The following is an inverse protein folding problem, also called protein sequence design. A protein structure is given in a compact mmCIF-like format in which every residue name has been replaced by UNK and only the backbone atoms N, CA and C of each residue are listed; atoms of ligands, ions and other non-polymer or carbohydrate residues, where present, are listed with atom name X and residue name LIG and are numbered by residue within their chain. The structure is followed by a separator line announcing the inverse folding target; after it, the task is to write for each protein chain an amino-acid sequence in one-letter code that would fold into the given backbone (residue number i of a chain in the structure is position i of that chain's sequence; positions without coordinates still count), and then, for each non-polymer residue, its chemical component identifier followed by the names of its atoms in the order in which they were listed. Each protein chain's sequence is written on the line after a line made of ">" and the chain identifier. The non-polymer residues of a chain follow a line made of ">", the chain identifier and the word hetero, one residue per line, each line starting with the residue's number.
data_IF_486717651816
#
_entry.id   IF_486717651816
#
_cell.length_a   1.000
_cell.length_b   1.000
_cell.length_c   1.000
_cell.angle_alpha   90.00
_cell.angle_beta   90.00
_cell.angle_gamma   90.00
#
_symmetry.space_group_name_H-M   'P 1'
#
loop_
_entity.id
_entity.type
_entity.pdbx_description
1 polymer ?
#
# COMPACT_ATOMS: atom_id res chain seq x y z
N UNK A 1 -10.12 -26.02 -31.19
CA UNK A 1 -11.30 -26.49 -30.21
C UNK A 1 -10.23 -27.24 -28.92
N UNK A 2 -9.46 -28.16 -29.32
CA UNK A 2 -8.64 -28.95 -28.01
C UNK A 2 -7.87 -28.02 -27.13
N UNK A 3 -7.39 -26.75 -27.77
CA UNK A 3 -6.53 -26.09 -26.81
C UNK A 3 -7.18 -24.62 -26.34
N UNK A 4 -8.44 -24.51 -26.14
CA UNK A 4 -9.05 -23.73 -25.22
C UNK A 4 -9.40 -24.24 -24.28
N UNK A 5 -9.32 -25.27 -23.29
CA UNK A 5 -9.68 -25.44 -22.28
C UNK A 5 -8.32 -24.81 -20.93
N UNK A 6 -6.87 -25.53 -22.02
CA UNK A 6 -5.77 -24.81 -21.81
C UNK A 6 -5.17 -23.38 -21.63
N UNK A 7 -5.77 -22.68 -22.35
CA UNK A 7 -5.54 -21.53 -23.22
C UNK A 7 -6.14 -20.47 -22.00
N UNK A 8 -7.28 -20.65 -21.76
CA UNK A 8 -8.63 -20.12 -20.71
C UNK A 8 -8.49 -20.41 -19.41
N UNK A 9 -7.23 -21.49 -19.12
CA UNK A 9 -7.04 -21.89 -17.72
C UNK A 9 -6.23 -21.09 -17.64
N UNK A 10 -5.14 -21.17 -18.50
CA UNK A 10 -3.79 -19.81 -17.96
C UNK A 10 -4.10 -18.94 -18.03
N UNK A 11 -4.82 -18.14 -18.82
CA UNK A 11 -5.63 -16.91 -18.82
C UNK A 11 -5.77 -16.38 -17.18
N UNK A 12 -6.86 -17.43 -16.99
CA UNK A 12 -7.18 -16.83 -15.05
C UNK A 12 -6.37 -17.05 -14.66
N UNK A 13 -5.38 -18.45 -14.87
CA UNK A 13 -4.35 -18.32 -14.01
C UNK A 13 -3.09 -16.64 -13.59
N UNK A 14 -3.33 -16.60 -14.99
CA UNK A 14 -2.13 -15.52 -15.42
C UNK A 14 -3.12 -13.88 -14.56
N UNK A 15 -4.48 -13.69 -14.71
CA UNK A 15 -5.34 -12.96 -14.62
C UNK A 15 -5.40 -12.66 -12.99
N UNK A 16 -5.45 -13.63 -12.14
CA UNK A 16 -5.22 -13.66 -10.71
C UNK A 16 -4.41 -13.92 -10.00
N UNK A 17 -2.84 -14.39 -10.72
CA UNK A 17 -1.57 -15.08 -10.05
C UNK A 17 -1.14 -13.27 -10.06
N UNK A 18 -0.07 -12.78 -8.45
CA UNK A 18 -0.16 -11.51 -8.23
C UNK A 18 1.42 -11.45 -9.12
N UNK A 19 1.32 -9.72 -9.42
CA UNK A 19 1.00 -9.06 -9.55
C UNK A 19 -0.12 -9.23 -10.36
N UNK A 20 -1.58 -9.43 -10.18
CA UNK A 20 -2.63 -9.74 -10.82
C UNK A 20 -3.00 -8.43 -11.67
N UNK A 21 -3.51 -8.93 -12.86
CA UNK A 21 -3.98 -8.12 -13.97
C UNK A 21 -4.64 -8.34 -14.77
N UNK A 22 -5.44 -7.55 -16.41
CA UNK A 22 -5.81 -7.99 -17.36
C UNK A 22 -5.17 -8.94 -18.28
N UNK A 23 -6.18 -9.49 -18.71
CA UNK A 23 -5.42 -10.68 -19.98
C UNK A 23 -6.32 -10.31 -20.99
N UNK A 24 -5.57 -10.87 -22.22
CA UNK A 24 -6.75 -11.03 -23.53
C UNK A 24 -6.22 -12.24 -24.03
N UNK A 25 -7.42 -12.71 -24.78
CA UNK A 25 -7.56 -13.50 -25.61
C UNK A 25 -7.87 -13.05 -26.87
N UNK A 26 -7.46 -13.69 -28.03
CA UNK A 26 -7.60 -13.58 -29.50
C UNK A 26 -8.39 -15.14 -29.49
N UNK A 27 -9.48 -15.14 -30.11
CA UNK A 27 -10.18 -16.78 -30.95
C UNK A 27 -10.25 -16.20 -32.31
N UNK A 28 -10.23 -17.49 -32.79
CA UNK A 28 -10.15 -17.51 -34.99
C UNK A 28 -12.04 -17.45 -34.57
N UNK A 29 -12.64 -17.22 -35.39
CA UNK A 29 -14.24 -16.84 -35.82
C UNK A 29 -14.84 -18.39 -35.87
N UNK A 30 -14.27 -19.22 -36.39
CA UNK A 30 -14.28 -20.88 -36.20
C UNK A 30 -14.76 -21.23 -34.91
N UNK A 31 -13.32 -21.11 -34.35
CA UNK A 31 -13.50 -21.37 -32.67
C UNK A 31 -14.67 -20.46 -31.54
N UNK A 32 -14.93 -19.50 -32.07
CA UNK A 32 -16.13 -18.52 -31.01
C UNK A 32 -17.54 -18.93 -32.04
N UNK A 33 -17.80 -19.57 -32.89
CA UNK A 33 -18.99 -19.76 -33.68
C UNK A 33 -19.38 -21.10 -33.04
N UNK A 34 -18.03 -22.08 -32.80
CA UNK A 34 -18.13 -23.77 -32.16
C UNK A 34 -19.03 -23.74 -31.34
N UNK A 35 -20.05 -25.36 -31.07
CA UNK A 35 -19.67 -25.94 -29.77
C UNK A 35 -19.18 -27.15 -30.00
N UNK A 36 -18.91 -26.71 -28.31
CA UNK A 36 -18.25 -28.29 -28.05
C UNK A 36 -18.25 -28.64 -26.51
N UNK A 37 -18.55 -29.46 -26.09
CA UNK A 37 -18.64 -30.09 -24.62
C UNK A 37 -17.00 -29.89 -24.04
N UNK A 38 -16.74 -28.71 -23.29
CA UNK A 38 -15.11 -28.97 -23.09
C UNK A 38 -14.78 -28.98 -21.40
N UNK A 39 -14.06 -29.92 -21.50
CA UNK A 39 -12.83 -30.33 -19.78
C UNK A 39 -12.20 -29.09 -19.46
N UNK A 40 -12.51 -28.44 -18.72
CA UNK A 40 -11.42 -27.39 -18.33
C UNK A 40 -10.36 -27.89 -17.00
N UNK A 41 -10.67 -28.89 -16.65
CA UNK A 41 -10.07 -29.68 -15.06
C UNK A 41 -9.62 -28.68 -14.40
N UNK A 42 -8.64 -28.69 -13.64
CA UNK A 42 -8.64 -28.12 -12.12
C UNK A 42 -7.92 -26.57 -12.66
N UNK A 43 -7.92 -25.82 -11.86
CA UNK A 43 -7.69 -24.46 -11.49
C UNK A 43 -6.86 -24.56 -11.14
N UNK A 44 -5.95 -23.81 -11.06
CA UNK A 44 -4.38 -23.08 -10.21
C UNK A 44 -4.37 -21.91 -9.87
N UNK A 45 -3.98 -21.31 -8.42
CA UNK A 45 -4.16 -20.26 -7.81
C UNK A 45 -2.73 -20.46 -7.67
N UNK A 46 -2.27 -18.93 -7.58
CA UNK A 46 -0.85 -18.58 -6.54
C UNK A 46 -1.26 -18.02 -6.17
N UNK A 47 -0.70 -17.77 -5.11
CA UNK A 47 -1.15 -17.46 -3.44
C UNK A 47 0.18 -16.30 -3.25
N UNK A 48 -0.11 -15.15 -2.89
CA UNK A 48 0.77 -13.70 -2.58
C UNK A 48 1.44 -14.12 -1.46
N UNK A 49 2.27 -15.46 -1.61
CA UNK A 49 2.81 -15.41 0.23
C UNK A 49 4.02 -14.97 0.03
N UNK A 50 5.03 -14.23 -1.19
CA UNK A 50 6.27 -14.62 -0.88
C UNK A 50 6.88 -12.74 -0.23
N UNK A 51 7.48 -13.16 1.06
CA UNK A 51 8.41 -12.39 1.63
C UNK A 51 9.60 -12.15 1.81
N UNK A 52 10.16 -11.01 2.39
CA UNK A 52 11.75 -11.07 1.69
C UNK A 52 12.60 -12.08 3.12
N UNK A 53 13.81 -12.74 2.74
CA UNK A 53 14.29 -13.07 3.38
C UNK A 53 14.52 -12.51 4.77
N UNK A 54 14.94 -13.14 6.40
CA UNK A 54 14.97 -12.55 7.42
C UNK A 54 16.07 -11.37 7.48
N UNK A 55 17.33 -11.95 6.66
CA UNK A 55 18.21 -11.33 7.16
C UNK A 55 18.23 -9.67 5.86
N UNK A 56 17.19 -9.98 5.24
CA UNK A 56 16.94 -8.63 4.37
C UNK A 56 15.62 -7.47 5.16
N UNK A 57 14.94 -8.26 6.12
CA UNK A 57 14.30 -7.94 7.03
C UNK A 57 15.28 -7.24 8.28
N UNK A 58 15.56 -8.12 8.94
CA UNK A 58 16.70 -7.48 9.58
C UNK A 58 17.43 -6.21 9.08
N UNK A 59 17.67 -6.02 7.71
CA UNK A 59 18.86 -4.95 7.42
C UNK A 59 17.95 -3.64 6.89
N UNK A 60 16.77 -4.15 6.77
CA UNK A 60 15.63 -3.17 6.53
C UNK A 60 14.92 -2.51 8.03
N UNK A 61 14.91 -3.22 9.20
CA UNK A 61 14.19 -2.88 10.21
C UNK A 61 15.23 -2.30 10.44
N UNK A 62 17.08 -2.78 10.80
CA UNK A 62 18.00 -1.70 11.19
C UNK A 62 18.11 -0.04 10.77
N UNK A 63 17.70 0.11 9.30
CA UNK A 63 17.82 0.90 8.39
C UNK A 63 16.58 2.14 8.95
N UNK A 64 15.41 1.19 9.18
CA UNK A 64 14.42 2.49 9.88
C UNK A 64 14.14 2.69 10.65
N UNK A 65 15.36 1.88 11.49
CA UNK A 65 15.50 2.56 12.77
C UNK A 65 16.51 3.30 13.38
N UNK A 66 17.06 3.71 12.42
CA UNK A 66 17.99 4.83 12.33
C UNK A 66 17.41 6.37 12.06
N UNK A 67 16.24 6.25 11.36
CA UNK A 67 15.20 7.01 11.21
C UNK A 67 14.56 7.94 12.10
N UNK A 68 14.93 9.32 12.21
CA UNK A 68 14.59 10.22 13.21
C UNK A 68 12.98 10.43 13.10
N UNK A 69 12.33 11.20 11.99
CA UNK A 69 10.96 11.12 11.58
C UNK A 69 10.68 10.68 10.21
N UNK A 70 10.90 9.45 10.12
CA UNK A 70 9.71 8.76 8.89
C UNK A 70 8.65 9.19 8.74
N UNK A 71 8.17 8.96 7.30
CA UNK A 71 6.75 9.09 7.12
C UNK A 71 6.41 7.55 6.16
N UNK A 72 5.17 7.33 6.28
CA UNK A 72 4.35 6.13 5.25
C UNK A 72 3.79 6.94 4.08
N UNK A 73 3.61 6.47 3.02
CA UNK A 73 3.32 6.49 2.02
C UNK A 73 2.24 5.14 2.09
N UNK A 74 1.09 5.09 1.43
CA UNK A 74 0.48 3.58 1.79
C UNK A 74 -0.15 3.56 0.28
N UNK A 75 0.19 2.30 -0.52
CA UNK A 75 -0.52 2.47 -1.65
C UNK A 75 -1.32 1.21 -1.96
N UNK A 76 -2.47 0.70 -3.52
CA UNK A 76 -3.30 0.28 -3.58
C UNK A 76 -3.35 -1.48 -2.76
N UNK A 77 -1.96 -1.76 -2.88
CA UNK A 77 -1.96 -3.38 -2.39
C UNK A 77 -1.78 -3.44 -0.76
N UNK A 78 -2.31 -2.28 -0.30
CA UNK A 78 -2.50 -2.33 1.35
C UNK A 78 -4.02 -2.67 1.30
N UNK A 79 -4.98 -2.49 0.63
CA UNK A 79 -6.55 -2.78 0.37
C UNK A 79 -6.32 -4.45 -0.09
N UNK A 80 -6.01 -4.28 -1.41
CA UNK A 80 -5.90 -5.55 -2.41
C UNK A 80 -5.72 -7.04 -1.43
N UNK A 81 -4.76 -6.76 -0.09
CA UNK A 81 -4.51 -7.74 0.39
C UNK A 81 -4.68 -7.83 1.91
N UNK A 82 -5.49 -6.62 1.96
CA UNK A 82 -6.12 -6.60 3.36
C UNK A 82 -4.87 -6.28 4.38
N UNK A 83 -4.26 -5.09 4.23
CA UNK A 83 -2.88 -5.76 5.33
C UNK A 83 -3.14 -3.78 6.13
N UNK A 84 -4.14 -4.03 6.37
CA UNK A 84 -4.58 -2.58 7.14
C UNK A 84 -4.40 -2.86 9.01
N UNK A 85 -4.25 -3.70 8.87
CA UNK A 85 -3.59 -4.06 10.43
C UNK A 85 -2.08 -4.31 10.84
N UNK A 86 -1.71 -4.91 9.69
CA UNK A 86 -0.17 -5.08 9.52
C UNK A 86 0.51 -3.21 9.07
N UNK A 87 -0.37 -2.29 8.70
CA UNK A 87 0.01 -1.38 8.51
C UNK A 87 -0.19 0.03 9.42
N UNK A 88 -1.11 -0.75 10.29
CA UNK A 88 -1.77 0.52 10.95
C UNK A 88 -0.52 -0.19 12.07
N UNK A 89 -0.01 -1.48 12.79
CA UNK A 89 0.93 -1.58 13.48
C UNK A 89 2.46 -1.11 13.61
N UNK A 90 2.59 -0.90 12.25
CA UNK A 90 3.74 -0.67 11.57
C UNK A 90 3.72 1.56 11.76
N UNK A 91 2.92 1.70 11.56
CA UNK A 91 2.46 3.24 11.87
C UNK A 91 2.67 3.74 13.31
N UNK A 92 1.81 2.49 14.42
CA UNK A 92 1.71 3.23 15.54
C UNK A 92 2.98 2.77 16.63
N UNK A 93 3.65 1.32 15.54
CA UNK A 93 5.61 1.12 16.30
C UNK A 93 6.30 2.43 16.39
N UNK A 94 6.37 2.97 15.38
CA UNK A 94 7.39 4.05 14.31
C UNK A 94 6.90 5.26 14.83
N UNK A 95 5.12 5.48 15.59
CA UNK A 95 4.91 7.13 15.62
C UNK A 95 5.16 8.09 14.74
N UNK A 96 4.39 7.92 13.53
CA UNK A 96 4.73 8.36 12.16
C UNK A 96 3.42 8.70 11.41
N UNK A 97 3.64 9.76 10.40
CA UNK A 97 2.53 10.36 9.76
C UNK A 97 2.19 8.83 8.87
N UNK A 98 1.05 8.64 8.15
CA UNK A 98 0.58 8.13 7.19
C UNK A 98 -0.08 8.56 6.54
N UNK A 99 0.37 8.77 5.02
CA UNK A 99 -0.59 9.37 3.68
C UNK A 99 -1.00 8.07 2.50
N UNK A 100 -2.08 8.48 2.19
CA UNK A 100 -1.97 8.03 1.00
C UNK A 100 -1.85 8.80 0.38
N UNK A 101 -1.19 7.07 -1.01
CA UNK A 101 -0.88 8.13 -2.51
C UNK A 101 -1.13 9.16 -3.24
N UNK A 102 -0.95 10.13 -3.73
CA UNK A 102 -0.97 11.03 -4.83
C UNK A 102 -2.25 10.79 -5.68
N UNK A 103 -2.44 9.38 -5.73
CA UNK A 103 -3.49 9.02 -6.85
C UNK A 103 -4.45 7.81 -6.15
N UNK A 104 -5.16 7.86 -5.31
CA UNK A 104 -5.48 6.70 -4.83
C UNK A 104 -6.73 6.07 -5.62
N UNK A 105 -6.93 4.86 -5.73
CA UNK A 105 -7.86 4.34 -6.53
C UNK A 105 -8.90 3.39 -5.43
N UNK A 106 -8.51 3.23 -4.01
CA UNK A 106 -9.53 2.71 -3.18
C UNK A 106 -8.86 3.13 -1.53
N UNK A 107 -9.49 3.58 -0.29
CA UNK A 107 -9.38 3.64 0.88
C UNK A 107 -7.93 2.72 1.68
N UNK A 108 -7.00 2.99 1.50
CA UNK A 108 -5.63 2.42 1.92
C UNK A 108 -5.24 2.31 3.21
N UNK A 109 -6.29 3.12 4.22
CA UNK A 109 -5.70 3.31 5.61
C UNK A 109 -7.22 3.43 6.67
N UNK A 110 -7.28 3.40 7.46
CA UNK A 110 -8.34 4.02 8.72
C UNK A 110 -8.32 5.19 9.09
N UNK A 111 -9.58 5.53 8.30
CA UNK A 111 -9.39 7.11 8.59
C UNK A 111 -9.51 7.74 9.85
N UNK A 112 -9.99 7.30 10.46
CA UNK A 112 -10.15 7.58 12.30
C UNK A 112 -8.35 7.82 12.49
N UNK A 113 -7.79 6.57 12.26
CA UNK A 113 -6.99 6.43 13.11
C UNK A 113 -5.65 7.89 13.32
N UNK A 114 -5.44 7.74 14.21
CA UNK A 114 -4.40 8.97 14.63
C UNK A 114 -3.68 9.56 14.11
N UNK A 115 -2.80 8.07 13.40
CA UNK A 115 -1.62 8.34 12.58
C UNK A 115 -1.96 9.03 10.99
N UNK A 116 -3.18 9.20 10.71
CA UNK A 116 -3.61 9.14 9.33
C UNK A 116 -3.88 10.79 8.88
N UNK A 117 -2.57 11.36 7.96
CA UNK A 117 -2.93 12.54 7.26
C UNK A 117 -3.55 12.68 6.38
N UNK A 118 -4.68 12.03 5.51
CA UNK A 118 -5.49 12.41 4.55
C UNK A 118 -4.08 12.21 3.26
N UNK A 119 -5.00 12.26 2.16
CA UNK A 119 -4.15 12.01 0.70
C UNK A 119 -3.57 13.08 0.22
N UNK A 120 -2.18 12.62 -0.63
CA UNK A 120 -1.13 13.41 -0.74
C UNK A 120 -2.03 13.97 -2.26
N UNK A 121 -1.65 15.50 -1.87
CA UNK A 121 -2.66 16.35 -3.46
C UNK A 121 -2.10 16.02 -4.85
N UNK A 122 -2.54 15.82 -5.67
CA UNK A 122 -2.22 15.95 -7.61
C UNK A 122 -1.34 17.36 -7.34
N UNK A 123 -0.57 17.58 -6.51
CA UNK A 123 0.60 18.75 -6.10
C UNK A 123 1.86 18.73 -6.31
N UNK A 124 2.77 18.78 -6.62
CA UNK A 124 3.80 18.16 -6.71
C UNK A 124 4.62 19.28 -5.23
N UNK A 125 4.68 20.55 -5.74
CA UNK A 125 5.37 21.35 -4.81
C UNK A 125 4.23 21.41 -3.14
N UNK A 126 3.33 21.00 -3.40
CA UNK A 126 2.37 20.74 -2.21
C UNK A 126 3.09 19.40 -1.34
N UNK A 127 3.32 18.54 -2.18
CA UNK A 127 4.10 17.30 -1.74
C UNK A 127 5.05 17.09 -1.32
N UNK A 128 6.06 18.37 -2.10
CA UNK A 128 7.73 18.34 -1.58
C UNK A 128 7.57 18.73 0.16
N UNK A 129 6.63 20.05 -0.59
CA UNK A 129 7.17 20.60 1.34
C UNK A 129 6.83 19.71 2.24
N UNK A 130 5.23 18.95 1.84
CA UNK A 130 5.09 18.28 3.08
C UNK A 130 6.16 16.62 3.22
N UNK A 131 6.85 16.75 2.26
CA UNK A 131 7.98 15.32 2.37
C UNK A 131 9.33 15.77 3.06
N UNK A 132 9.29 17.38 2.66
CA UNK A 132 10.44 18.03 2.96
C UNK A 132 10.62 17.94 5.03
N UNK A 133 9.89 17.79 5.37
CA UNK A 133 10.03 17.80 6.85
C UNK A 133 10.34 16.31 7.51
N UNK A 134 10.27 15.16 6.88
CA UNK A 134 10.77 14.29 6.78
C UNK A 134 12.43 13.74 6.42
N UNK A 135 12.89 12.79 6.97
CA UNK A 135 14.22 11.99 6.66
C UNK A 135 14.19 10.92 5.96
N UNK A 136 13.09 9.75 5.71
CA UNK A 136 12.66 8.88 5.05
C UNK A 136 11.32 8.59 4.93
N UNK A 137 11.02 8.44 3.30
CA UNK A 137 9.97 8.10 2.53
C UNK A 137 10.05 6.43 3.17
N UNK A 138 8.88 6.02 3.70
CA UNK A 138 8.31 4.21 3.11
C UNK A 138 7.22 4.33 2.30
N UNK A 139 7.38 4.09 1.44
CA UNK A 139 6.41 3.60 0.08
C UNK A 139 5.54 2.21 0.43
N UNK A 140 4.70 1.81 0.75
CA UNK A 140 4.22 0.68 0.82
C UNK A 140 3.09 0.25 0.55
N UNK A 141 3.36 -0.92 -0.87
CA UNK A 141 2.21 -1.39 -1.51
C UNK A 141 1.93 -0.69 -2.68
N UNK A 142 2.19 -0.08 -3.22
CA UNK A 142 2.20 0.99 -4.68
C UNK A 142 3.54 1.64 -5.20
N UNK A 143 2.83 2.52 -6.06
CA UNK A 143 3.35 3.22 -6.84
C UNK A 143 3.90 4.48 -5.85
N UNK A 144 5.46 5.03 -5.66
CA UNK A 144 6.16 6.15 -4.69
C UNK A 144 6.03 7.13 -5.86
N UNK A 145 4.46 8.12 -5.03
CA UNK A 145 4.31 9.48 -5.50
C UNK A 145 4.51 9.56 -7.08
N UNK A 146 2.70 8.63 -7.32
CA UNK A 146 2.51 8.54 -8.93
C UNK A 146 2.45 10.13 -9.61
N UNK A 147 2.99 10.60 -10.66
CA UNK A 147 3.19 11.73 -10.99
C UNK A 147 1.83 11.96 -12.46
N UNK A 148 1.25 12.94 -12.07
CA UNK A 148 -0.32 12.75 -13.29
C UNK A 148 -0.57 14.05 -13.77
N UNK A 149 -0.32 15.42 -13.20
CA UNK A 149 -0.03 16.72 -13.50
C UNK A 149 1.08 17.02 -13.62
N UNK A 150 1.35 17.57 -14.87
CA UNK A 150 2.59 18.44 -15.22
C UNK A 150 2.85 19.46 -13.59
N UNK A 151 4.02 19.58 -13.49
CA UNK A 151 4.71 20.30 -12.30
C UNK A 151 6.07 20.69 -12.92
N UNK A 152 6.74 22.31 -12.33
CA UNK A 152 8.26 22.49 -12.84
C UNK A 152 8.64 21.54 -11.44
N UNK A 153 8.59 21.77 -10.56
CA UNK A 153 8.93 21.60 -9.09
C UNK A 153 8.82 19.64 -9.06
N UNK A 154 9.44 18.75 -8.55
CA UNK A 154 9.81 17.46 -7.92
C UNK A 154 8.89 17.24 -6.66
N UNK A 155 8.08 16.19 -6.80
CA UNK A 155 7.60 15.53 -5.65
C UNK A 155 8.21 15.17 -4.40
N UNK A 156 9.30 14.87 -4.64
CA UNK A 156 10.42 14.23 -3.74
C UNK A 156 11.24 15.03 -3.55
N UNK A 157 11.20 15.61 -2.23
CA UNK A 157 13.08 16.41 -2.11
C UNK A 157 14.31 15.43 -1.98
N UNK A 158 15.22 16.53 -2.73
CA UNK A 158 16.61 16.21 -3.02
C UNK A 158 16.90 15.25 -1.64
N UNK A 159 17.64 14.13 -1.72
CA UNK A 159 18.60 13.76 -1.06
C UNK A 159 17.11 12.43 -0.26
N UNK A 160 16.14 12.65 -0.08
CA UNK A 160 15.38 11.85 0.54
C UNK A 160 14.92 10.63 0.57
N UNK A 161 15.94 9.73 1.26
CA UNK A 161 16.14 8.19 1.16
C UNK A 161 14.56 7.58 0.70
N UNK A 162 14.02 6.92 -0.03
CA UNK A 162 12.93 6.17 -0.54
C UNK A 162 13.35 5.03 0.34
N UNK A 163 12.41 3.72 1.20
CA UNK A 163 12.32 2.43 0.88
C UNK A 163 10.44 2.19 0.09
N UNK A 164 10.78 1.25 -0.26
CA UNK A 164 9.48 0.37 -1.74
C UNK A 164 9.52 -0.42 -1.11
N UNK A 165 8.31 -0.96 -0.62
CA UNK A 165 7.72 -2.56 -0.95
C UNK A 165 6.58 -2.61 -1.55
N UNK A 166 6.75 -3.49 -2.50
CA UNK A 166 5.54 -3.85 -3.33
C UNK A 166 5.87 -4.94 -3.96
N UNK A 167 4.25 -5.95 -4.63
CA UNK A 167 4.38 -6.85 -5.56
C UNK A 167 4.66 -6.33 -7.00
N UNK A 168 4.39 -5.49 -7.67
CA UNK A 168 4.34 -4.97 -8.60
C UNK A 168 5.82 -4.59 -9.01
N UNK A 169 6.74 -5.31 -9.52
CA UNK A 169 8.09 -5.06 -10.29
C UNK A 169 7.97 -3.78 -11.13
N UNK A 170 6.93 -3.66 -11.95
CA UNK A 170 6.88 -2.22 -12.67
C UNK A 170 7.26 -1.08 -12.18
N UNK A 171 6.14 -0.91 -10.81
CA UNK A 171 6.19 0.19 -9.76
C UNK A 171 7.71 0.51 -8.88
N UNK A 172 8.78 -0.40 -8.86
CA UNK A 172 9.73 -0.20 -8.49
C UNK A 172 10.76 0.58 -8.80
N UNK A 173 11.25 1.98 -8.52
CA UNK A 173 11.53 2.69 -9.12
C UNK A 173 11.58 3.72 -10.30
N UNK A 174 10.38 3.55 -10.52
CA UNK A 174 9.69 3.76 -11.70
C UNK A 174 10.02 5.18 -11.62
N UNK A 175 9.34 6.07 -10.57
CA UNK A 175 9.33 7.52 -10.57
C UNK A 175 10.60 8.13 -10.12
N UNK A 176 10.99 7.43 -8.86
CA UNK A 176 11.90 8.01 -8.00
C UNK A 176 13.19 6.69 -7.65
N UNK A 177 14.62 6.96 -7.24
CA UNK A 177 15.12 6.06 -7.15
C UNK A 177 14.54 5.51 -5.56
N UNK A 178 15.01 4.04 -5.14
CA UNK A 178 14.54 3.55 -3.96
C UNK A 178 15.92 3.32 -3.47
N UNK A 179 16.14 3.68 -2.21
CA UNK A 179 17.61 3.12 -1.21
C UNK A 179 17.43 2.01 -0.79
N UNK A 180 16.15 1.20 -0.46
CA UNK A 180 16.25 0.17 -0.34
C UNK A 180 14.25 -0.75 -1.25
N UNK A 181 14.23 -1.41 -1.60
CA UNK A 181 13.35 -2.18 -2.83
C UNK A 181 13.10 -3.32 -2.49
N UNK A 182 12.02 -3.77 -1.92
CA UNK A 182 11.74 -5.36 -1.84
C UNK A 182 10.78 -5.38 -2.80
N UNK A 183 10.50 -6.42 -3.70
CA UNK A 183 10.00 -7.02 -4.35
C UNK A 183 9.41 -8.23 -3.57
N UNK A 184 7.89 -7.99 -2.78
CA UNK A 184 7.08 -9.07 -1.76
C UNK A 184 6.12 -8.46 -1.31
N UNK A 185 5.20 -9.63 -1.06
CA UNK A 185 4.25 -9.04 -0.39
C UNK A 185 3.89 -8.09 0.31
N UNK A 186 3.29 -7.18 0.43
CA UNK A 186 3.44 -5.81 1.83
C UNK A 186 2.82 -6.51 2.97
N UNK A 187 1.69 -7.39 2.81
CA UNK A 187 1.08 -7.66 4.28
C UNK A 187 2.05 -8.76 4.65
N UNK A 188 2.62 -9.68 4.25
CA UNK A 188 3.72 -10.44 4.07
C UNK A 188 4.67 -10.29 5.01
N UNK A 189 5.52 -9.32 4.55
CA UNK A 189 6.95 -8.32 4.47
C UNK A 189 6.43 -7.42 6.10
N UNK A 190 5.00 -6.66 5.92
CA UNK A 190 4.66 -5.93 7.34
C UNK A 190 4.57 -7.16 8.52
N UNK A 191 3.76 -7.75 8.39
CA UNK A 191 3.95 -9.47 9.18
C UNK A 191 4.58 -9.47 9.92
N UNK A 192 6.23 -9.68 9.45
CA UNK A 192 7.63 -10.51 9.61
C UNK A 192 8.30 -9.06 10.02
N UNK A 193 8.26 -7.84 9.30
CA UNK A 193 9.28 -6.62 9.98
C UNK A 193 8.77 -6.29 11.30
N UNK A 194 7.29 -5.94 11.36
CA UNK A 194 6.91 -5.38 13.24
C UNK A 194 7.20 -6.38 14.14
N UNK A 195 7.14 -7.33 14.17
CA UNK A 195 7.99 -8.26 15.15
C UNK A 195 9.30 -7.99 15.14
N UNK A 196 9.88 -7.82 14.41
CA UNK A 196 11.51 -7.53 14.04
C UNK A 196 11.91 -6.44 14.69
N UNK A 197 10.83 -5.55 13.79
CA UNK A 197 11.17 -3.61 14.71
C UNK A 197 11.16 -3.82 15.95
N UNK A 198 10.21 -4.49 16.77
CA UNK A 198 9.84 -4.72 18.29
C UNK A 198 11.21 -5.14 18.68
N UNK A 199 11.38 -6.55 18.46
CA UNK A 199 12.37 -7.16 18.83
C UNK A 199 14.24 -6.07 18.75
N UNK A 200 14.38 -5.48 18.03
CA UNK A 200 15.47 -4.76 17.85
C UNK A 200 15.23 -3.27 18.18
N UNK A 201 14.37 -2.55 19.03
CA UNK A 201 13.80 -1.43 19.44
C UNK A 201 14.49 -1.53 20.91
N UNK A 202 14.76 -0.08 21.13
CA UNK A 202 15.09 0.28 22.74
C UNK A 202 13.56 -0.10 23.34
N UNK A 203 13.66 -0.25 24.44
CA UNK A 203 12.61 0.22 25.30
C UNK A 203 11.74 1.39 25.62
N UNK A 204 12.82 2.73 25.66
CA UNK A 204 11.72 3.72 24.96
C UNK A 204 11.15 3.95 24.16
N UNK A 205 11.17 3.15 23.29
CA UNK A 205 10.70 3.70 22.02
C UNK A 205 8.97 3.60 21.83
N UNK A 206 8.21 2.86 22.79
CA UNK A 206 6.86 2.99 22.73
C UNK A 206 6.31 4.64 23.48
N UNK A 207 7.51 5.15 24.41
CA UNK A 207 6.71 6.26 24.68
C UNK A 207 7.50 7.36 23.78
N UNK A 208 8.38 7.24 23.19
CA UNK A 208 8.92 8.25 21.75
C UNK A 208 7.80 8.40 20.49
N UNK A 209 6.93 6.95 20.19
CA UNK A 209 6.18 6.65 19.28
C UNK A 209 4.41 7.46 19.51
N UNK A 210 4.44 7.19 21.04
CA UNK A 210 3.30 7.66 21.54
C UNK A 210 3.06 9.08 21.59
N UNK A 211 4.25 9.71 22.20
CA UNK A 211 4.59 11.08 22.23
C UNK A 211 4.39 12.06 20.49
N UNK A 212 4.73 11.26 19.77
CA UNK A 212 5.14 11.88 18.01
C UNK A 212 3.65 11.75 18.22
N UNK A 213 2.76 10.65 17.63
CA UNK A 213 1.46 10.30 17.84
C UNK A 213 0.34 11.56 18.37
N UNK A 214 0.64 11.34 19.68
CA UNK A 214 0.12 13.15 20.29
C UNK A 214 0.34 13.82 19.35
N UNK A 215 1.95 14.28 19.02
CA UNK A 215 1.21 15.45 18.24
C UNK A 215 0.97 15.31 16.96
N UNK A 216 0.96 14.55 16.07
CA UNK A 216 0.06 14.44 14.58
C UNK A 216 -1.35 14.60 15.17
N UNK A 217 -2.05 14.11 15.90
CA UNK A 217 -3.39 14.15 16.61
C UNK A 217 -3.73 15.58 16.79
N UNK A 218 -2.89 16.59 17.28
CA UNK A 218 -2.72 18.05 17.36
C UNK A 218 -2.61 18.88 16.23
N UNK A 219 -2.24 18.38 15.48
CA UNK A 219 -1.41 18.92 14.78
C UNK A 219 -2.14 18.65 12.97
N UNK A 220 -2.58 17.21 12.91
CA UNK A 220 -3.26 17.12 12.05
C UNK A 220 -4.83 17.57 12.34
N UNK A 221 -5.06 18.83 10.97
CA UNK A 221 -6.26 19.31 10.81
C UNK A 221 -7.26 18.29 10.37
N UNK A 222 -8.12 17.73 11.38
CA UNK A 222 -9.35 16.63 11.20
C UNK A 222 -10.37 17.80 10.79
N UNK A 223 -10.77 17.88 9.63
CA UNK A 223 -12.02 18.54 9.57
C UNK A 223 -13.53 18.13 10.58
N UNK A 224 -13.37 19.26 11.37
CA UNK A 224 -14.11 19.16 12.70
C UNK A 224 -15.65 18.52 11.96
N UNK A 225 -15.59 17.92 10.62
CA UNK A 225 -17.26 17.94 10.02
C UNK A 225 -18.23 17.16 10.60
N UNK A 226 -17.35 15.78 11.14
CA UNK A 226 -17.77 14.90 11.64
C UNK A 226 -18.01 14.35 12.79
N UNK A 227 -17.98 15.12 14.14
CA UNK A 227 -18.07 14.76 15.60
C UNK A 227 -19.48 15.38 15.94
N UNK A 228 -20.86 15.99 14.91
CA UNK A 228 -21.40 17.07 15.79
C UNK A 228 -22.80 16.47 14.54
N UNK A 229 -22.55 14.84 14.58
CA UNK A 229 -24.34 14.13 14.46
C UNK A 229 -24.74 14.64 15.72
N UNK A 230 -25.08 15.11 16.23
CA UNK A 230 -26.47 14.76 17.29
C UNK A 230 -27.06 13.33 16.85
N UNK A 231 -27.79 13.15 17.70
CA UNK A 231 -28.81 12.08 18.10
C UNK A 231 -29.97 12.42 16.91
N UNK A 232 -29.79 11.48 15.59
CA UNK A 232 -30.46 11.25 15.13
C UNK A 232 -31.68 10.65 15.00
N UNK A 233 -33.30 10.94 15.47
CA UNK A 233 -34.25 10.15 16.00
C UNK A 233 -34.52 8.62 14.92
N UNK A 234 -35.13 7.62 15.38
CA UNK A 234 -35.32 6.40 14.81
C UNK A 234 -36.32 6.69 13.58
N UNK A 235 -35.48 6.26 12.40
CA UNK A 235 -36.69 6.37 11.04
C UNK A 235 -36.89 4.48 11.11
N UNK A 236 -38.11 4.44 11.38
CA UNK A 236 -38.43 2.98 11.30
C UNK A 236 -39.06 2.87 9.86
N UNK A 237 -38.20 1.49 9.74
CA UNK A 237 -38.35 1.17 7.84
C UNK A 237 -39.97 0.53 8.01
N UNK A 238 -41.02 0.62 7.47
CA UNK A 238 -42.28 -0.25 7.06
C UNK A 238 -42.04 -0.77 5.74
N UNK A 239 -41.75 -2.06 5.27
CA UNK A 239 -41.71 -3.09 4.24
C UNK A 239 -43.03 -3.25 3.81
N UNK A 240 -42.96 -2.99 2.29
CA UNK A 240 -44.71 -3.63 1.68
C UNK A 240 -43.41 -4.21 0.35
#
# INVERSE_FOLDING_TARGET
>A
MEDLPRILRRAAKVATAPPAGPVFISLPGDILDGEAELDFGRSTRVEPTARPADATIERLARRLLQAQRPVIVVGNEISRYDAWAECTALGELLGVAVYQQTVPDAAHFPSEHRAYMGSLPRNQSKVHDTLSAHDRLISLGGDSLRRSVYSPNDALPDGLPVVQITEADWDIGKNYPAEIALRANVRETLAVLVPCLRRLGSADRDAVARGRLDELDKTGGRPRFWISLGSVPNCSFTST
#
